data_IF_624021615264
#
_entry.id   IF_624021615264
#
_cell.length_a   1.000
_cell.length_b   1.000
_cell.length_c   1.000
_cell.angle_alpha   90.00
_cell.angle_beta   90.00
_cell.angle_gamma   90.00
#
_symmetry.space_group_name_H-M   'P 1'
#
loop_
_entity.id
_entity.type
_entity.pdbx_description
1 polymer ?
#
# COMPACT_ATOMS: atom_id res chain seq x y z
N UNK A 1 -2.02 -10.35 -19.55
CA UNK A 1 -2.93 -10.31 -17.94
C UNK A 1 -4.43 -10.74 -18.70
N UNK A 2 -5.36 -11.62 -18.04
CA UNK A 2 -6.57 -11.92 -19.09
C UNK A 2 -7.26 -10.54 -18.80
N UNK A 3 -8.50 -10.05 -18.75
CA UNK A 3 -9.24 -8.89 -18.88
C UNK A 3 -9.46 -8.60 -17.40
N UNK A 4 -8.72 -7.94 -16.49
CA UNK A 4 -8.95 -7.94 -14.94
C UNK A 4 -10.26 -6.64 -14.81
N UNK A 5 -10.96 -6.04 -15.68
CA UNK A 5 -11.68 -5.76 -15.16
C UNK A 5 -13.25 -6.32 -15.27
N UNK A 6 -12.97 -7.28 -16.46
CA UNK A 6 -13.73 -8.74 -16.24
C UNK A 6 -13.73 -9.51 -15.03
N UNK A 7 -12.67 -10.04 -14.77
CA UNK A 7 -12.78 -10.77 -13.31
C UNK A 7 -13.24 -10.26 -12.24
N UNK A 8 -13.13 -8.78 -12.25
CA UNK A 8 -13.37 -8.22 -11.08
C UNK A 8 -14.97 -7.90 -10.68
N UNK A 9 -15.75 -7.98 -11.79
CA UNK A 9 -17.10 -8.12 -12.09
C UNK A 9 -17.94 -9.38 -11.35
N UNK A 10 -17.05 -10.38 -11.33
CA UNK A 10 -17.31 -11.35 -10.61
C UNK A 10 -17.43 -11.55 -9.04
N UNK A 11 -17.27 -10.29 -8.66
CA UNK A 11 -17.36 -9.87 -6.82
C UNK A 11 -17.78 -8.78 -6.64
N UNK A 12 -18.64 -8.63 -5.63
CA UNK A 12 -19.66 -7.40 -4.67
C UNK A 12 -18.39 -6.30 -3.98
N UNK A 13 -17.90 -5.54 -4.81
CA UNK A 13 -16.86 -4.22 -5.25
C UNK A 13 -17.79 -2.79 -5.29
N UNK A 14 -17.42 -1.91 -4.52
CA UNK A 14 -17.81 -0.78 -4.69
C UNK A 14 -16.62 -0.05 -6.45
N UNK A 15 -17.74 1.00 -6.64
CA UNK A 15 -16.77 1.40 -7.42
C UNK A 15 -15.28 1.79 -7.17
N UNK A 16 -15.10 2.24 -5.75
CA UNK A 16 -14.05 3.00 -5.60
C UNK A 16 -12.83 1.62 -5.05
N UNK A 17 -13.37 0.69 -4.59
CA UNK A 17 -12.43 -0.57 -4.42
C UNK A 17 -12.06 -1.00 -5.16
N UNK A 18 -13.15 -1.50 -6.62
CA UNK A 18 -12.63 -1.85 -8.05
C UNK A 18 -11.26 -1.12 -8.44
N UNK A 19 -11.72 0.55 -8.60
CA UNK A 19 -10.70 1.12 -8.97
C UNK A 19 -9.00 1.30 -7.88
N UNK A 20 -9.03 0.98 -6.83
CA UNK A 20 -8.07 1.09 -6.37
C UNK A 20 -6.90 -0.05 -6.07
N UNK A 21 -8.29 -1.52 -6.55
CA UNK A 21 -7.83 -2.89 -7.00
C UNK A 21 -6.72 -2.52 -8.85
N UNK A 22 -7.87 -1.97 -9.37
CA UNK A 22 -6.75 -1.74 -10.96
C UNK A 22 -5.91 -0.60 -11.23
N UNK A 23 -5.65 0.49 -10.45
CA UNK A 23 -4.75 1.54 -10.21
C UNK A 23 -3.42 0.65 -9.06
N UNK A 24 -3.72 -0.50 -8.58
CA UNK A 24 -2.55 -0.77 -7.29
C UNK A 24 -2.18 0.25 -6.52
N UNK A 25 -3.52 0.94 -6.21
CA UNK A 25 -3.85 1.92 -4.90
C UNK A 25 -3.76 1.34 -3.64
N UNK A 26 -2.08 0.82 -3.32
CA UNK A 26 -2.17 -0.55 -2.07
C UNK A 26 -2.89 0.95 -0.86
N UNK A 27 -2.12 1.73 -0.31
CA UNK A 27 -2.59 2.75 0.48
C UNK A 27 -4.35 3.35 0.54
N UNK A 28 -4.98 3.25 -0.51
CA UNK A 28 -6.61 3.67 -0.83
C UNK A 28 -7.02 2.25 -0.58
N UNK A 29 -6.86 1.01 -0.90
CA UNK A 29 -7.27 -0.73 -0.73
C UNK A 29 -7.23 -0.45 1.05
N UNK A 30 -6.30 -0.25 1.95
CA UNK A 30 -6.63 -0.48 2.88
C UNK A 30 -7.05 0.77 3.58
N UNK A 31 -7.74 1.80 2.99
CA UNK A 31 -8.40 2.34 3.68
C UNK A 31 -9.74 2.66 3.41
N UNK A 32 -10.17 1.63 2.08
CA UNK A 32 -11.48 0.74 1.70
C UNK A 32 -11.83 -0.09 2.60
N UNK A 33 -10.79 -0.56 3.52
CA UNK A 33 -11.40 -1.75 4.48
C UNK A 33 -11.02 -2.95 4.21
N UNK A 34 -9.93 -2.72 2.54
CA UNK A 34 -9.01 -4.02 2.91
C UNK A 34 -7.66 -4.14 4.07
N UNK A 35 -7.64 -5.80 3.80
CA UNK A 35 -6.43 -6.23 4.88
C UNK A 35 -5.11 -6.31 4.52
N UNK A 36 -3.95 -5.60 4.92
CA UNK A 36 -2.89 -6.33 4.12
C UNK A 36 -2.21 -7.33 3.66
N UNK A 37 -2.58 -8.14 4.24
CA UNK A 37 -2.23 -10.03 3.99
C UNK A 37 -3.05 -10.12 2.73
N UNK A 38 -4.44 -9.29 2.71
CA UNK A 38 -5.02 -10.08 1.38
C UNK A 38 -4.85 -9.38 0.37
N UNK A 39 -4.61 -7.89 0.59
CA UNK A 39 -4.11 -6.69 -0.67
C UNK A 39 -2.82 -7.49 -1.31
N UNK A 40 -1.63 -7.79 -0.12
CA UNK A 40 -0.90 -8.76 -0.73
C UNK A 40 -0.57 -9.77 -1.66
N UNK A 41 -1.49 -10.38 -1.70
CA UNK A 41 -2.02 -11.87 -2.80
C UNK A 41 -1.49 -10.72 -3.92
N UNK A 42 -2.55 -9.40 -4.58
CA UNK A 42 -1.98 -9.01 -5.41
C UNK A 42 -0.84 -8.55 -6.26
N UNK A 43 -0.57 -8.34 -4.78
CA UNK A 43 0.98 -7.95 -5.43
C UNK A 43 1.89 -8.86 -6.02
N UNK A 44 2.02 -10.04 -4.63
CA UNK A 44 2.79 -10.84 -5.06
C UNK A 44 2.53 -11.26 -6.59
N UNK A 45 1.60 -11.23 -7.09
CA UNK A 45 0.96 -11.75 -8.85
C UNK A 45 1.69 -10.97 -9.90
N UNK A 46 1.56 -9.72 -9.44
CA UNK A 46 2.43 -8.22 -10.12
C UNK A 46 4.25 -9.05 -9.47
N UNK A 47 4.64 -9.90 -8.54
CA UNK A 47 5.71 -9.81 -8.39
C UNK A 47 6.41 -8.75 -7.50
N UNK A 48 6.20 -8.18 -6.75
CA UNK A 48 5.86 -7.24 -6.15
C UNK A 48 6.39 -7.61 -4.48
N UNK A 49 7.24 -7.27 -4.02
CA UNK A 49 7.93 -7.34 -2.71
C UNK A 49 7.12 -6.42 -1.13
N UNK A 50 7.12 -6.84 -0.18
CA UNK A 50 6.83 -5.76 1.15
C UNK A 50 7.50 -4.58 0.81
N UNK A 51 8.67 -4.57 0.27
CA UNK A 51 9.76 -3.09 0.81
C UNK A 51 9.00 -2.23 -0.42
N UNK A 52 8.26 -2.46 -1.88
CA UNK A 52 7.81 -1.57 -2.63
C UNK A 52 6.35 -1.28 -2.43
N UNK A 53 5.26 -2.05 -1.40
CA UNK A 53 4.60 -1.60 -1.34
C UNK A 53 4.52 -0.63 -0.03
N UNK A 54 5.28 -1.18 1.01
CA UNK A 54 5.92 0.41 2.16
C UNK A 54 6.95 1.32 1.16
N UNK A 55 7.07 1.55 0.35
CA UNK A 55 7.31 2.51 -0.44
C UNK A 55 6.30 3.52 -0.75
N UNK A 56 5.19 2.65 -1.60
CA UNK A 56 3.93 2.69 -2.42
C UNK A 56 2.76 3.42 -1.20
N UNK A 57 3.16 2.78 -0.12
CA UNK A 57 2.08 3.61 0.74
C UNK A 57 2.58 4.42 1.78
N UNK A 58 4.12 5.09 1.51
CA UNK A 58 4.89 5.82 2.79
C UNK A 58 3.76 6.88 2.13
N UNK A 59 3.71 8.14 3.52
CA UNK A 59 3.26 9.67 3.36
C UNK A 59 4.30 10.63 2.64
N UNK A 60 5.14 9.84 2.62
CA UNK A 60 6.48 10.73 2.40
C UNK A 60 6.66 9.92 0.78
N UNK A 61 6.68 10.47 -0.75
CA UNK A 61 7.29 9.98 -1.89
C UNK A 61 8.52 9.64 -1.46
N UNK A 62 8.25 8.36 -1.72
CA UNK A 62 9.61 7.76 -1.65
C UNK A 62 10.10 6.26 -2.55
N UNK A 63 10.95 6.33 -3.33
CA UNK A 63 11.45 4.84 -3.93
C UNK A 63 11.67 3.64 -3.24
N UNK A 64 11.65 2.68 -3.91
CA UNK A 64 11.91 1.11 -3.19
C UNK A 64 13.52 1.25 -2.67
N UNK A 65 14.32 1.54 -3.37
CA UNK A 65 15.26 1.94 -3.01
C UNK A 65 15.66 2.68 -2.36
N UNK A 66 15.00 3.89 -1.88
CA UNK A 66 15.08 4.33 -0.30
C UNK A 66 14.69 3.91 0.68
N UNK A 67 13.12 3.37 0.23
CA UNK A 67 12.84 2.42 1.35
C UNK A 67 13.47 1.57 2.00
N UNK A 68 14.09 0.98 1.13
CA UNK A 68 15.39 -0.26 1.29
C UNK A 68 16.43 -0.18 2.20
N UNK A 69 16.53 1.69 2.12
CA UNK A 69 18.08 2.14 2.55
C UNK A 69 17.68 2.72 3.70
N UNK A 70 16.54 3.23 3.69
CA UNK A 70 15.99 3.45 5.27
C UNK A 70 15.81 2.07 5.92
N UNK A 71 15.36 1.23 6.03
CA UNK A 71 15.58 -0.36 6.84
C UNK A 71 16.62 -0.65 6.80
N UNK A 72 17.63 -0.67 5.98
CA UNK A 72 19.28 -0.84 6.35
C UNK A 72 19.58 -0.08 7.35
N UNK A 73 19.34 1.40 7.43
CA UNK A 73 19.64 2.65 8.32
C UNK A 73 19.04 1.98 10.00
N UNK A 74 18.17 1.19 9.73
CA UNK A 74 17.52 1.05 11.04
C UNK A 74 15.99 1.57 11.11
N UNK A 75 15.70 1.61 10.15
CA UNK A 75 14.11 1.83 9.89
C UNK A 75 14.02 3.33 10.20
N UNK A 76 12.31 3.58 9.87
CA UNK A 76 11.92 4.82 10.67
C UNK A 76 12.24 4.61 12.17
N UNK A 77 12.22 5.69 12.35
CA UNK A 77 12.26 6.39 13.16
C UNK A 77 10.88 6.64 14.28
N UNK A 78 11.53 6.56 15.17
CA UNK A 78 10.04 6.35 16.85
C UNK A 78 9.97 8.25 17.11
N UNK A 79 10.89 8.64 17.17
CA UNK A 79 10.96 10.03 17.58
C UNK A 79 9.89 10.73 16.85
N UNK A 80 8.95 11.57 17.57
CA UNK A 80 7.98 12.21 16.59
C UNK A 80 6.79 11.48 15.92
N UNK A 81 6.81 9.99 16.00
CA UNK A 81 6.12 9.32 15.27
C UNK A 81 5.54 7.87 15.85
N UNK A 82 5.14 8.29 18.02
CA UNK A 82 4.88 7.74 18.64
C UNK A 82 2.51 7.78 19.14
N UNK A 83 2.69 9.20 18.80
CA UNK A 83 1.57 9.66 18.95
C UNK A 83 0.79 10.73 17.99
N UNK A 84 -0.36 11.20 18.21
CA UNK A 84 -0.70 11.81 16.74
C UNK A 84 -0.74 13.27 17.16
N UNK A 85 -0.35 13.61 18.72
CA UNK A 85 -0.33 15.08 19.59
C UNK A 85 1.71 14.73 19.18
N UNK A 86 2.13 14.11 18.54
CA UNK A 86 3.67 14.25 18.50
C UNK A 86 3.73 14.90 17.38
N UNK A 87 3.03 13.59 15.89
CA UNK A 87 2.88 14.41 14.65
C UNK A 87 2.23 15.57 14.18
N UNK A 88 3.02 16.45 13.49
CA UNK A 88 2.26 18.23 13.08
C UNK A 88 1.28 18.18 13.12
N UNK A 89 0.08 17.24 12.59
CA UNK A 89 -1.08 17.32 12.11
C UNK A 89 -2.09 15.88 12.53
N UNK A 90 -2.69 15.87 13.78
CA UNK A 90 -3.48 14.72 14.22
C UNK A 90 -4.85 14.77 13.61
#
# INVERSE_FOLDING_TARGET
LADEEAYLNTFPMTPEQRQAVLDRSWLELLRLGGNIYFTFKIAAFDRLNMQHLGAAMSDTPMTEAEFTQMMIDGGRSIEGNRSKTEAKNG
#
